data_IF_645164406983
#
_entry.id   IF_645164406983
#
_cell.length_a   1.000
_cell.length_b   1.000
_cell.length_c   1.000
_cell.angle_alpha   90.00
_cell.angle_beta   90.00
_cell.angle_gamma   90.00
#
_symmetry.space_group_name_H-M   'P 1'
#
loop_
_entity.id
_entity.type
_entity.pdbx_description
1 polymer ?
#
# COMPACT_ATOMS: atom_id res chain seq x y z
N UNK A 1 9.18 17.56 -9.20
CA UNK A 1 9.02 16.84 -8.99
C UNK A 1 9.63 15.68 -7.65
N UNK A 2 8.41 15.64 -6.63
CA UNK A 2 9.56 14.24 -5.65
C UNK A 2 8.91 13.08 -6.07
N UNK A 3 9.83 11.99 -5.11
CA UNK A 3 9.26 10.81 -5.27
C UNK A 3 8.28 10.60 -4.24
N UNK A 4 7.59 9.53 -3.67
CA UNK A 4 6.82 8.96 -2.81
C UNK A 4 7.92 9.11 -1.42
N UNK A 5 8.59 8.63 -1.35
CA UNK A 5 9.67 8.79 -0.29
C UNK A 5 10.51 9.78 -0.21
N UNK A 6 10.61 10.35 -0.69
CA UNK A 6 11.02 11.98 -0.39
C UNK A 6 9.86 12.64 0.33
N UNK A 7 8.46 12.58 -0.43
CA UNK A 7 7.56 13.50 0.48
C UNK A 7 7.38 12.27 1.92
N UNK A 8 7.35 11.09 2.31
CA UNK A 8 6.86 10.93 3.40
C UNK A 8 8.58 11.38 4.73
N UNK A 9 9.72 11.45 4.09
CA UNK A 9 10.67 12.09 4.43
C UNK A 9 10.17 13.19 5.44
N UNK A 10 10.01 14.05 4.45
CA UNK A 10 9.87 15.77 4.56
C UNK A 10 8.79 16.02 5.70
N UNK A 11 7.78 15.07 5.43
CA UNK A 11 6.67 15.54 6.03
C UNK A 11 6.77 14.74 7.34
N UNK A 12 7.26 13.79 7.51
CA UNK A 12 8.40 13.39 9.15
C UNK A 12 8.69 13.62 9.60
N UNK A 13 9.74 14.76 9.05
CA UNK A 13 10.72 15.95 9.95
C UNK A 13 9.68 16.88 10.48
N UNK A 14 8.96 17.77 9.05
CA UNK A 14 8.27 18.50 9.22
C UNK A 14 7.23 18.71 10.55
N UNK A 15 6.21 17.19 10.46
CA UNK A 15 5.46 17.39 10.99
C UNK A 15 5.36 16.27 12.19
N UNK A 16 6.20 15.80 12.67
CA UNK A 16 6.85 14.45 13.31
C UNK A 16 6.21 13.98 14.38
N UNK A 17 5.66 15.09 15.40
CA UNK A 17 4.19 14.78 16.06
C UNK A 17 3.08 15.16 16.23
N UNK A 18 2.66 15.42 14.87
CA UNK A 18 1.01 15.76 14.71
C UNK A 18 0.83 14.09 14.18
N UNK A 19 -0.41 14.01 15.04
CA UNK A 19 -1.17 12.76 13.97
C UNK A 19 -1.63 12.97 12.96
N UNK A 20 -1.51 11.77 12.16
CA UNK A 20 -1.29 11.54 10.85
C UNK A 20 -2.79 10.72 10.08
N UNK A 21 -2.85 10.07 11.11
CA UNK A 21 -3.49 8.53 10.39
C UNK A 21 -4.76 8.32 12.18
N UNK A 22 -5.90 8.90 11.92
CA UNK A 22 -6.80 8.57 12.87
C UNK A 22 -7.65 7.31 12.96
N UNK A 23 -7.66 6.28 13.36
CA UNK A 23 -8.46 4.99 13.60
C UNK A 23 -9.81 4.94 14.80
N UNK A 24 -10.57 4.15 14.27
CA UNK A 24 -11.79 4.17 15.29
C UNK A 24 -11.39 2.96 16.15
N UNK A 25 -11.01 2.46 17.42
CA UNK A 25 -10.83 1.25 17.73
C UNK A 25 -12.32 0.99 18.70
N UNK A 26 -11.95 0.20 19.54
CA UNK A 26 -13.06 -0.50 20.78
C UNK A 26 -13.02 0.70 21.49
N UNK A 27 -12.01 1.01 22.30
CA UNK A 27 -11.71 2.03 23.18
C UNK A 27 -11.89 3.46 22.89
N UNK A 28 -12.04 3.70 21.89
CA UNK A 28 -12.16 5.16 21.29
C UNK A 28 -10.87 5.38 19.88
N UNK A 29 -10.94 6.80 19.27
CA UNK A 29 -9.67 7.15 18.28
C UNK A 29 -8.63 6.96 19.27
N UNK A 30 -8.18 6.65 18.15
CA UNK A 30 -6.20 6.23 17.93
C UNK A 30 -5.46 6.81 17.19
N UNK A 31 -4.59 7.87 17.62
CA UNK A 31 -4.01 8.67 16.77
C UNK A 31 -2.05 7.69 16.71
N UNK A 32 -1.76 7.76 14.99
CA UNK A 32 -0.81 7.72 14.39
C UNK A 32 -0.10 8.88 14.14
N UNK A 33 1.11 9.45 14.78
CA UNK A 33 1.94 10.34 14.49
C UNK A 33 2.68 10.28 13.24
N UNK A 34 2.87 11.05 12.33
CA UNK A 34 3.69 10.92 11.21
C UNK A 34 5.13 10.27 11.54
N UNK A 35 5.87 10.91 12.99
CA UNK A 35 6.78 9.81 12.76
C UNK A 35 6.89 8.33 13.01
N UNK A 36 5.43 7.87 14.03
CA UNK A 36 5.29 6.73 14.45
C UNK A 36 4.90 5.59 12.72
N UNK A 37 4.21 6.52 11.99
CA UNK A 37 3.60 5.95 10.67
C UNK A 37 5.33 5.63 9.68
N UNK A 38 5.98 6.25 9.26
CA UNK A 38 6.99 6.83 8.82
C UNK A 38 8.40 5.58 9.54
N UNK A 39 8.34 5.45 10.38
CA UNK A 39 8.77 4.23 11.31
C UNK A 39 8.71 3.08 10.56
N UNK A 40 7.59 2.55 11.04
CA UNK A 40 6.77 1.16 10.86
C UNK A 40 6.87 0.92 9.32
N UNK A 41 6.63 2.26 8.23
CA UNK A 41 6.48 2.01 6.71
C UNK A 41 7.83 1.83 6.43
N UNK A 42 9.54 2.46 7.07
CA UNK A 42 10.17 2.13 7.07
C UNK A 42 10.73 0.38 7.41
N UNK A 43 10.68 0.21 8.22
CA UNK A 43 10.64 -0.94 8.77
C UNK A 43 10.21 -2.39 8.55
N UNK A 44 8.63 -2.09 8.07
CA UNK A 44 7.97 -3.39 6.78
C UNK A 44 8.67 -3.07 5.24
N UNK A 45 8.86 -2.19 4.90
CA UNK A 45 10.37 -1.87 3.32
C UNK A 45 11.32 -2.41 3.59
N UNK A 46 11.80 -2.30 4.91
CA UNK A 46 13.22 -2.79 5.37
C UNK A 46 13.05 -4.69 4.91
N UNK A 47 12.44 -5.20 5.67
CA UNK A 47 11.98 -6.99 6.24
C UNK A 47 11.56 -7.46 4.52
N UNK A 48 10.76 -6.39 3.72
CA UNK A 48 10.48 -7.09 2.59
C UNK A 48 11.15 -6.67 1.39
N UNK A 49 12.36 -6.21 1.85
CA UNK A 49 13.69 -6.17 0.64
C UNK A 49 14.31 -7.43 1.14
N UNK A 50 14.58 -7.82 2.79
CA UNK A 50 14.92 -8.51 2.94
C UNK A 50 14.88 -10.19 2.64
N UNK A 51 13.85 -10.02 2.80
CA UNK A 51 13.08 -11.07 1.91
C UNK A 51 12.81 -11.62 0.26
N UNK A 52 13.83 -10.50 0.13
CA UNK A 52 14.07 -10.57 -1.64
C UNK A 52 13.03 -10.26 -2.89
N UNK A 53 11.98 -9.29 -2.31
CA UNK A 53 10.62 -8.81 -2.61
C UNK A 53 10.91 -6.87 -3.58
N UNK A 54 12.47 -6.73 -3.78
CA UNK A 54 12.44 -5.69 -4.62
C UNK A 54 12.77 -5.67 -6.02
N UNK A 55 11.62 -4.42 -6.58
CA UNK A 55 11.03 -4.54 -7.92
C UNK A 55 9.83 -5.88 -8.05
N UNK A 56 9.72 -5.77 -7.41
CA UNK A 56 7.99 -6.78 -7.45
C UNK A 56 6.94 -6.72 -7.53
N UNK A 57 6.08 -7.34 -7.87
CA UNK A 57 4.88 -6.66 -8.19
C UNK A 57 4.01 -7.20 -6.62
N UNK A 58 3.25 -6.43 -5.59
CA UNK A 58 3.18 -7.16 -4.72
C UNK A 58 1.27 -6.64 -4.57
N UNK A 59 0.74 -8.08 -4.28
CA UNK A 59 -0.63 -7.39 -4.03
C UNK A 59 -1.18 -6.70 -2.55
N UNK A 60 -2.12 -6.41 -3.08
CA UNK A 60 -3.17 -5.90 -1.29
C UNK A 60 -4.46 -5.81 -1.58
N UNK A 61 -4.84 -6.66 -0.72
CA UNK A 61 -6.32 -7.26 -0.84
C UNK A 61 -7.08 -7.08 0.32
N UNK A 62 -7.58 -6.11 1.04
CA UNK A 62 -7.72 -5.58 2.62
C UNK A 62 -8.70 -4.72 2.17
N UNK A 63 -9.50 -4.24 3.31
CA UNK A 63 -10.40 -3.49 3.86
C UNK A 63 -9.89 -2.16 4.34
N UNK A 64 -10.26 -1.06 3.94
CA UNK A 64 -9.51 0.19 4.70
C UNK A 64 -8.58 0.35 6.21
N UNK A 65 -7.76 0.27 6.33
CA UNK A 65 -7.18 0.10 7.93
C UNK A 65 -5.88 1.05 7.76
N UNK A 66 -5.37 1.63 8.88
CA UNK A 66 -4.19 2.02 9.27
C UNK A 66 -2.53 1.04 8.56
N UNK A 67 -2.86 0.20 8.65
CA UNK A 67 -2.15 -1.56 8.04
C UNK A 67 -2.20 -0.87 6.67
N UNK A 68 -3.38 -0.81 5.81
CA UNK A 68 -3.41 -0.73 4.03
C UNK A 68 -2.27 0.26 3.80
N UNK A 69 -2.28 1.11 4.48
CA UNK A 69 -1.46 2.64 4.22
C UNK A 69 -0.41 2.50 3.87
N UNK A 70 0.27 1.75 5.48
CA UNK A 70 1.37 1.55 5.89
C UNK A 70 2.09 0.48 4.44
N UNK A 71 1.26 -0.47 4.17
CA UNK A 71 1.87 -1.35 3.16
C UNK A 71 1.66 -0.54 1.91
N UNK A 72 0.51 0.01 1.57
CA UNK A 72 0.76 0.45 0.38
C UNK A 72 2.25 1.74 0.14
N UNK A 73 2.26 2.60 0.97
CA UNK A 73 3.04 3.79 0.82
C UNK A 73 4.60 3.04 1.22
N UNK A 74 4.74 1.72 1.84
CA UNK A 74 5.76 1.27 1.83
C UNK A 74 6.61 0.71 0.49
N UNK A 75 5.23 -0.26 0.24
CA UNK A 75 5.81 -1.00 -1.36
C UNK A 75 6.18 -0.10 -2.53
N UNK A 76 5.21 0.92 -2.47
CA UNK A 76 5.62 2.09 -3.67
C UNK A 76 6.58 2.55 -3.37
N UNK A 77 7.22 3.53 -2.26
CA UNK A 77 7.95 4.06 -2.19
C UNK A 77 9.40 3.47 -2.15
N UNK A 78 9.42 2.13 -1.71
CA UNK A 78 10.50 1.87 -1.50
C UNK A 78 11.16 0.08 -2.16
N UNK A 79 10.00 -0.27 -1.76
CA UNK A 79 10.05 -1.50 -2.55
C UNK A 79 9.63 -2.12 -3.87
N UNK A 80 8.41 -2.31 -4.43
CA UNK A 80 7.92 -2.41 -5.70
C UNK A 80 7.06 -1.80 -6.44
N UNK A 81 6.03 -2.43 -6.76
CA UNK A 81 4.89 -2.15 -7.80
C UNK A 81 3.72 -2.16 -6.80
N UNK A 82 2.99 -2.15 -5.94
CA UNK A 82 1.59 -2.45 -5.25
C UNK A 82 0.62 -2.34 -6.65
N UNK A 83 -0.14 -3.68 -6.16
CA UNK A 83 -1.30 -3.59 -6.95
C UNK A 83 -2.65 -3.80 -5.85
N UNK A 84 -3.48 -2.97 -5.41
CA UNK A 84 -4.47 -2.92 -4.76
C UNK A 84 -5.66 -3.47 -5.66
N UNK A 85 -6.46 -4.71 -4.65
CA UNK A 85 -7.39 -4.50 -5.44
C UNK A 85 -8.47 -5.14 -4.73
N UNK A 86 -9.84 -4.81 -5.23
CA UNK A 86 -10.91 -4.96 -4.22
C UNK A 86 -10.78 -6.09 -2.89
N UNK A 87 -11.36 -5.57 -2.34
CA UNK A 87 -11.43 -7.09 -0.83
C UNK A 87 -12.78 -7.41 -1.00
N UNK A 88 -13.93 -7.02 -2.09
CA UNK A 88 -14.89 -7.69 -2.33
C UNK A 88 -15.08 -8.78 -3.11
N UNK A 89 -14.07 -8.91 -4.00
CA UNK A 89 -13.53 -10.05 -5.08
C UNK A 89 -13.77 -11.38 -5.12
N UNK A 90 -14.10 -12.28 -5.72
CA UNK A 90 -13.70 -13.43 -5.49
C UNK A 90 -12.76 -14.59 -5.54
N UNK A 91 -12.59 -15.79 -5.38
CA UNK A 91 -11.16 -16.49 -5.62
C UNK A 91 -11.38 -16.62 -7.12
N UNK A 92 -12.45 -16.25 -7.78
CA UNK A 92 -11.85 -16.56 -9.67
C UNK A 92 -11.85 -15.07 -9.89
N UNK A 93 -11.84 -13.73 -9.20
CA UNK A 93 -11.61 -12.59 -9.88
C UNK A 93 -9.83 -12.28 -9.47
N UNK A 94 -9.33 -12.97 -8.47
CA UNK A 94 -8.22 -12.82 -7.42
C UNK A 94 -7.55 -13.62 -8.48
N UNK A 95 -7.61 -14.61 -8.43
CA UNK A 95 -7.04 -15.96 -9.36
C UNK A 95 -6.79 -15.56 -11.05
N UNK A 96 -7.83 -14.80 -11.19
CA UNK A 96 -7.74 -14.21 -12.63
C UNK A 96 -6.51 -13.29 -12.86
N UNK A 97 -6.68 -11.91 -11.82
CA UNK A 97 -5.79 -11.19 -11.89
C UNK A 97 -4.03 -12.05 -11.05
N UNK A 98 -3.65 -12.99 -10.46
CA UNK A 98 -2.66 -13.44 -10.27
C UNK A 98 -2.53 -14.63 -11.92
N UNK A 99 -3.44 -14.63 -12.63
CA UNK A 99 -3.00 -15.26 -14.01
C UNK A 99 -2.01 -13.76 -15.27
N UNK A 100 -3.10 -12.81 -15.00
CA UNK A 100 -2.70 -11.85 -15.67
C UNK A 100 -1.08 -10.96 -16.01
N UNK A 101 -0.89 -10.72 -14.46
CA UNK A 101 0.73 -10.29 -13.86
C UNK A 101 1.02 -10.88 -12.86
N UNK A 102 2.43 -10.91 -13.25
CA UNK A 102 3.20 -11.83 -12.28
C UNK A 102 3.48 -11.15 -10.72
N UNK A 103 2.93 -11.48 -9.95
CA UNK A 103 2.90 -11.41 -8.49
C UNK A 103 3.85 -11.90 -7.52
N UNK A 104 4.71 -11.44 -6.51
CA UNK A 104 5.48 -12.18 -6.20
C UNK A 104 4.97 -12.12 -4.06
N UNK A 105 4.65 -11.41 -3.58
CA UNK A 105 3.74 -11.59 -2.65
C UNK A 105 2.15 -10.75 -2.34
N UNK A 106 1.47 -11.48 -1.56
CA UNK A 106 -0.13 -10.89 -1.56
C UNK A 106 -0.40 -10.84 0.19
N UNK A 107 -0.38 -9.56 0.09
CA UNK A 107 -1.24 -8.93 1.73
C UNK A 107 -2.85 -9.29 1.63
N UNK A 108 -3.22 -10.01 2.87
CA UNK A 108 -4.63 -9.71 2.91
C UNK A 108 -5.09 -9.86 4.03
N UNK A 109 -5.97 -9.22 4.43
CA UNK A 109 -6.85 -9.14 5.98
C UNK A 109 -7.29 -10.49 6.06
N UNK A 110 -7.12 -10.71 7.41
CA UNK A 110 -7.88 -11.90 7.75
C UNK A 110 -9.05 -12.45 7.77
N UNK A 111 -10.34 -11.31 7.64
CA UNK A 111 -11.52 -11.42 6.58
C UNK A 111 -11.48 -11.93 5.44
N UNK A 112 -10.49 -12.10 4.69
CA UNK A 112 -10.04 -12.68 3.57
C UNK A 112 -10.01 -14.14 3.58
N UNK A 113 -9.63 -14.36 4.72
CA UNK A 113 -8.84 -15.62 4.58
C UNK A 113 -9.10 -17.07 4.03
N UNK A 114 -10.59 -17.41 3.91
CA UNK A 114 -11.61 -18.40 3.46
C UNK A 114 -11.09 -18.18 1.72
N UNK A 115 -11.44 -16.76 1.54
CA UNK A 115 -10.63 -16.70 -0.12
C UNK A 115 -9.65 -16.76 -0.74
N UNK A 116 -8.53 -16.87 0.26
CA UNK A 116 -7.02 -17.02 -0.21
C UNK A 116 -6.33 -17.99 0.17
N UNK A 117 -6.89 -19.50 0.79
CA UNK A 117 -6.03 -20.15 1.47
C UNK A 117 -6.76 -21.14 -0.18
N UNK A 118 -7.27 -21.45 -0.79
CA UNK A 118 -7.67 -21.74 -1.99
C UNK A 118 -6.38 -21.40 -3.81
N UNK A 119 -5.89 -20.31 -3.58
CA UNK A 119 -5.30 -19.86 -4.04
C UNK A 119 -3.70 -20.20 -3.58
N UNK A 120 -3.85 -20.05 -1.94
CA UNK A 120 -2.36 -20.38 -1.78
C UNK A 120 -1.73 -21.51 -2.34
N UNK A 121 -2.66 -22.79 -2.16
CA UNK A 121 -2.58 -23.98 -2.85
C UNK A 121 -2.33 -24.12 -4.68
N UNK A 122 -2.65 -23.35 -5.12
CA UNK A 122 -2.35 -22.98 -6.30
C UNK A 122 -1.20 -21.92 -6.86
N UNK A 123 -0.60 -21.36 -5.91
CA UNK A 123 0.14 -20.26 -6.19
C UNK A 123 1.29 -20.77 -4.92
N UNK A 124 2.22 -22.05 -5.18
CA UNK A 124 2.52 -22.28 -3.95
C UNK A 124 4.00 -21.50 -3.75
N UNK A 125 4.27 -21.04 -4.80
CA UNK A 125 5.85 -20.21 -5.16
C UNK A 125 5.56 -18.76 -4.57
N UNK A 126 4.29 -18.08 -3.96
CA UNK A 126 3.83 -16.90 -3.87
C UNK A 126 4.33 -16.22 -2.28
N UNK A 127 4.88 -15.46 -1.52
CA UNK A 127 4.95 -15.22 -0.36
C UNK A 127 3.22 -14.88 -0.13
N UNK A 128 2.85 -15.24 1.14
CA UNK A 128 1.30 -15.13 1.74
C UNK A 128 1.60 -14.20 3.39
N UNK A 129 1.11 -13.06 3.44
CA UNK A 129 0.54 -12.24 4.54
C UNK A 129 -0.61 -12.09 4.53
N UNK A 130 -0.72 -12.60 6.04
CA UNK A 130 -2.01 -12.30 6.66
C UNK A 130 -1.30 -11.25 7.47
N UNK A 131 -2.05 -9.93 7.32
CA UNK A 131 -1.80 -8.32 7.32
C UNK A 131 -1.85 -8.62 9.35
N UNK A 132 -3.01 -8.69 9.88
CA UNK A 132 -2.86 -8.66 11.15
C UNK A 132 -2.08 -10.01 12.19
N UNK A 133 -1.48 -10.75 11.24
CA UNK A 133 -0.77 -11.56 11.80
C UNK A 133 0.78 -11.33 11.69
N UNK A 134 1.09 -11.04 10.39
CA UNK A 134 2.75 -10.52 9.87
C UNK A 134 2.94 -9.47 9.81
N UNK A 135 2.52 -8.72 10.27
CA UNK A 135 2.68 -6.68 10.45
C UNK A 135 3.04 -6.81 11.16
N UNK A 136 3.46 -7.01 12.42
CA UNK A 136 4.07 -6.74 13.55
C UNK A 136 5.27 -7.74 13.34
N UNK A 137 5.38 -8.46 12.81
CA UNK A 137 6.82 -9.51 12.69
C UNK A 137 6.95 -8.86 11.76
N UNK A 138 7.24 -7.91 11.16
CA UNK A 138 7.36 -7.15 9.34
C UNK A 138 8.23 -6.20 10.19
N UNK A 139 7.59 -5.42 11.11
CA UNK A 139 8.38 -4.06 11.79
C UNK A 139 9.31 -4.55 12.52
N UNK A 140 9.19 -5.79 13.43
CA UNK A 140 9.84 -6.12 14.22
C UNK A 140 11.28 -6.08 13.69
N UNK A 141 11.20 -7.12 12.80
CA UNK A 141 12.35 -7.59 11.51
C UNK A 141 13.39 -5.85 11.04
N UNK A 142 12.23 -5.36 10.66
CA UNK A 142 12.90 -4.41 9.63
C UNK A 142 13.52 -3.40 10.86
N UNK A 143 12.84 -3.28 12.44
CA UNK A 143 13.40 -2.74 13.26
C UNK A 143 14.95 -2.36 13.33
N UNK A 144 15.40 -4.22 13.47
CA UNK A 144 16.28 -5.04 13.89
C UNK A 144 17.29 -4.81 12.93
N UNK A 145 16.49 -4.42 11.41
CA UNK A 145 17.64 -4.48 10.50
C UNK A 145 18.47 -3.23 10.28
N UNK A 146 19.88 -3.80 9.95
CA UNK A 146 20.93 -2.27 9.59
C UNK A 146 21.05 -1.97 7.96
N UNK A 147 20.29 -2.65 7.33
CA UNK A 147 20.18 -2.22 6.05
C UNK A 147 19.96 -0.71 5.57
N UNK A 148 20.32 -0.36 4.86
CA UNK A 148 20.02 1.02 4.23
C UNK A 148 18.99 0.94 3.48
N UNK A 149 17.79 1.96 3.82
CA UNK A 149 16.61 1.95 2.97
C UNK A 149 17.10 3.01 2.19
N UNK A 150 16.85 2.43 0.86
CA UNK A 150 16.95 3.29 -1.11
C UNK A 150 15.51 3.55 -1.36
N UNK A 151 15.16 4.72 -1.71
CA UNK A 151 13.78 4.68 -1.54
C UNK A 151 13.81 4.87 -3.22
N UNK A 152 12.50 4.33 -4.11
CA UNK A 152 12.43 4.44 -5.76
C UNK A 152 12.52 5.94 -6.09
N UNK A 153 13.36 6.41 -6.56
CA UNK A 153 13.49 8.01 -7.04
C UNK A 153 13.35 7.83 -8.48
N UNK A 154 13.22 7.54 -9.36
CA UNK A 154 12.37 7.11 -10.97
C UNK A 154 11.34 7.09 -10.49
N UNK A 155 10.71 8.35 -11.44
CA UNK A 155 8.91 8.52 -11.32
C UNK A 155 8.58 7.90 -12.39
N UNK A 156 9.07 7.24 -13.33
CA UNK A 156 9.10 6.74 -14.69
C UNK A 156 8.33 5.65 -14.50
N UNK A 157 8.72 5.08 -12.90
CA UNK A 157 9.17 3.53 -12.50
C UNK A 157 7.56 3.18 -12.52
N UNK A 158 6.34 2.37 -12.89
CA UNK A 158 4.91 1.82 -12.28
C UNK A 158 5.29 1.92 -10.72
N UNK A 159 5.12 2.57 -9.77
CA UNK A 159 4.28 2.35 -8.61
C UNK A 159 2.95 1.72 -8.69
N UNK A 160 1.79 1.38 -9.15
CA UNK A 160 0.89 0.65 -9.00
C UNK A 160 0.31 0.37 -10.21
N UNK A 161 -0.62 -0.98 -10.07
CA UNK A 161 -1.18 -1.30 -11.20
C UNK A 161 -2.68 -1.66 -10.44
N UNK A 162 -3.54 -0.45 -11.37
CA UNK A 162 -5.17 -0.86 -11.04
C UNK A 162 -5.26 -1.76 -11.90
N UNK A 163 -6.82 -2.32 -11.56
CA UNK A 163 -7.81 -3.05 -11.89
C UNK A 163 -8.78 -2.57 -12.14
N UNK A 164 -9.62 -2.12 -13.94
CA UNK A 164 -10.46 -1.26 -13.76
C UNK A 164 -11.12 -2.51 -14.46
N UNK A 165 -12.64 -2.36 -14.25
CA UNK A 165 -14.22 -3.33 -14.25
C UNK A 165 -14.41 -2.75 -15.86
N UNK A 166 -14.04 -3.36 -17.32
CA UNK A 166 -13.76 -3.13 -18.42
C UNK A 166 -15.08 -3.06 -18.84
N UNK A 167 -15.42 -2.63 -20.16
CA UNK A 167 -16.70 -3.20 -21.13
C UNK A 167 -16.52 -5.06 -20.99
N UNK A 168 -16.04 -5.14 -21.12
CA UNK A 168 -15.45 -6.59 -20.88
C UNK A 168 -15.84 -7.79 -19.98
N UNK A 169 -15.95 -8.41 -19.35
CA UNK A 169 -16.46 -9.34 -18.23
C UNK A 169 -15.05 -9.14 -17.64
N UNK A 170 -13.72 -9.26 -17.69
CA UNK A 170 -12.77 -9.37 -16.88
C UNK A 170 -12.26 -7.95 -16.89
N UNK A 171 -11.37 -7.74 -15.46
CA UNK A 171 -10.50 -6.79 -15.03
C UNK A 171 -9.37 -6.19 -16.03
N UNK A 172 -8.91 -5.27 -15.90
CA UNK A 172 -7.80 -4.43 -17.14
C UNK A 172 -6.98 -4.23 -16.13
N UNK A 173 -5.91 -4.45 -16.41
CA UNK A 173 -4.50 -4.08 -15.64
C UNK A 173 -4.20 -2.61 -16.27
N UNK A 174 -3.95 -1.69 -15.44
CA UNK A 174 -3.33 -0.46 -15.63
C UNK A 174 -2.16 -0.40 -15.03
N UNK A 175 -0.79 -0.58 -15.47
CA UNK A 175 -0.21 0.64 -14.97
C UNK A 175 0.15 2.01 -14.38
N UNK A 176 0.61 2.37 -13.43
CA UNK A 176 0.42 3.78 -13.01
C UNK A 176 1.75 4.16 -12.41
N UNK A 177 2.84 5.19 -13.29
CA UNK A 177 3.80 5.77 -12.79
C UNK A 177 3.79 6.79 -11.32
N UNK A 178 5.09 6.33 -10.51
CA UNK A 178 4.86 7.94 -9.88
C UNK A 178 4.37 9.07 -9.62
N UNK A 179 4.93 9.66 -11.40
CA UNK A 179 5.03 11.10 -12.27
C UNK A 179 2.92 11.03 -12.48
N UNK A 180 2.26 9.55 -12.62
CA UNK A 180 0.85 9.52 -13.07
C UNK A 180 0.31 10.27 -11.76
N UNK A 181 0.57 9.17 -10.73
CA UNK A 181 0.17 9.47 -9.39
C UNK A 181 0.27 11.09 -8.69
N UNK A 182 0.97 11.98 -8.85
CA UNK A 182 1.47 12.91 -8.69
C UNK A 182 0.90 14.42 -9.40
N UNK A 183 0.68 13.94 -10.65
CA UNK A 183 0.36 14.98 -11.68
C UNK A 183 -1.50 14.96 -11.95
N UNK A 184 -1.66 13.92 -11.18
CA UNK A 184 -3.38 13.68 -10.44
C UNK A 184 -3.38 14.45 -9.51
N UNK A 185 -2.56 13.88 -8.62
CA UNK A 185 -2.83 14.77 -6.62
C UNK A 185 -2.01 16.56 -6.80
N UNK A 186 -1.12 16.95 -8.16
CA UNK A 186 -1.18 18.12 -8.27
C UNK A 186 -2.56 18.78 -8.75
N UNK A 187 -3.18 18.23 -9.63
CA UNK A 187 -4.27 18.78 -9.89
C UNK A 187 -5.25 18.95 -9.04
N UNK A 188 -6.02 18.00 -8.44
CA UNK A 188 -6.56 17.84 -7.02
C UNK A 188 -6.27 19.00 -5.75
N UNK A 189 -4.98 19.09 -5.62
CA UNK A 189 -4.43 20.01 -4.28
C UNK A 189 -4.65 21.50 -4.98
N UNK A 190 -4.82 21.75 -6.24
CA UNK A 190 -4.66 23.17 -6.96
C UNK A 190 -6.15 23.49 -6.83
N UNK A 191 -7.24 22.46 -6.84
CA UNK A 191 -9.02 22.85 -6.62
C UNK A 191 -9.36 22.71 -5.20
N UNK A 192 -9.15 21.99 -4.29
CA UNK A 192 -8.74 21.84 -2.93
C UNK A 192 -7.90 21.91 -2.14
N UNK A 193 -7.20 23.19 -2.07
CA UNK A 193 -6.12 23.04 -1.22
C UNK A 193 -6.24 22.62 0.15
N UNK A 194 -5.58 21.42 0.96
CA UNK A 194 -5.94 21.71 2.29
C UNK A 194 -4.56 22.03 2.99
N UNK A 195 -4.42 22.20 4.05
CA UNK A 195 -3.73 22.44 5.12
C UNK A 195 -3.93 21.53 5.91
N UNK A 196 -2.53 22.11 7.18
CA UNK A 196 -2.40 21.01 8.60
C UNK A 196 -3.81 20.85 9.94
N UNK A 197 -4.34 22.03 9.25
CA UNK A 197 -5.75 22.00 10.42
C UNK A 197 -7.20 21.52 9.87
N UNK A 198 -7.06 20.76 8.38
CA UNK A 198 -7.81 19.65 7.44
C UNK A 198 -7.94 18.08 8.36
N UNK A 199 -8.89 17.47 8.47
CA UNK A 199 -9.09 16.23 8.61
C UNK A 199 -9.92 15.70 7.19
N UNK A 200 -9.34 14.77 6.77
CA UNK A 200 -10.58 13.99 5.44
C UNK A 200 -10.72 12.80 6.16
N UNK A 201 -11.88 12.45 5.95
CA UNK A 201 -12.45 11.28 5.95
C UNK A 201 -12.54 10.04 5.04
N UNK A 202 -12.05 9.03 5.46
CA UNK A 202 -11.58 8.46 4.18
C UNK A 202 -12.85 7.24 4.26
N UNK A 203 -13.87 7.55 3.37
CA UNK A 203 -14.98 6.18 3.52
C UNK A 203 -15.02 5.81 1.91
N UNK A 204 -14.61 6.13 1.36
CA UNK A 204 -14.32 5.42 0.25
C UNK A 204 -12.80 4.65 0.04
N UNK A 205 -13.13 3.19 -0.42
CA UNK A 205 -12.49 2.14 -0.69
C UNK A 205 -10.97 2.91 -1.29
N UNK A 206 -10.01 2.65 -0.73
CA UNK A 206 -8.40 2.73 -0.51
C UNK A 206 -7.92 2.28 -1.79
N UNK A 207 -8.24 0.80 -2.27
CA UNK A 207 -8.20 0.69 -3.43
C UNK A 207 -8.70 1.17 -4.97
N UNK A 208 -9.49 1.85 -4.79
CA UNK A 208 -9.94 3.14 -5.66
C UNK A 208 -9.57 3.82 -6.16
N UNK A 209 -8.96 4.25 -7.24
CA UNK A 209 -8.32 4.58 -8.10
C UNK A 209 -8.80 6.40 -7.26
N UNK A 210 -9.44 7.00 -6.70
CA UNK A 210 -9.58 8.10 -6.58
C UNK A 210 -9.24 8.71 -5.18
N UNK A 211 -9.79 7.08 -4.30
CA UNK A 211 -8.99 7.61 -2.97
C UNK A 211 -7.52 7.48 -2.61
N UNK A 212 -6.76 6.09 -3.72
CA UNK A 212 -5.39 6.17 -3.05
C UNK A 212 -4.90 6.80 -4.14
N UNK A 213 -5.32 8.17 -4.86
CA UNK A 213 -4.48 9.11 -5.07
C UNK A 213 -4.76 10.28 -4.55
N UNK A 214 -6.23 10.29 -3.66
CA UNK A 214 -5.95 11.74 -3.23
C UNK A 214 -5.69 11.90 -1.82
#
# INVERSE_FOLDING_TARGET
MKCICEYLEEDCEKWADHPWIRTRGKEGWQDCTFREAAGEIRSISKSLLKKGLHHKNLMLCSENSREWILLYLGIMGYVGTCVPVDPTWTEYDLGHTLSVIPVSAVFYSRARKDCMEPLKDRYPDMIWFCIEDALPDLICEGEASQALLTGRNDLDQTAMILFTSGTTDLPKAIPLTQRNLFANWDTLYRRTPMTEHDVSYVFLPLHHVYTGVA
#
